data_IF_346318833447
#
_entry.id   IF_346318833447
#
_cell.length_a   1.000
_cell.length_b   1.000
_cell.length_c   1.000
_cell.angle_alpha   90.00
_cell.angle_beta   90.00
_cell.angle_gamma   90.00
#
_symmetry.space_group_name_H-M   'P 1'
#
loop_
_entity.id
_entity.type
_entity.pdbx_description
1 polymer ?
#
# COMPACT_ATOMS: atom_id res chain seq x y z
N UNK A 1 14.36 -13.57 -15.71
CA UNK A 1 13.96 -11.81 -16.35
C UNK A 1 13.91 -11.31 -14.82
N UNK A 2 14.25 -10.06 -14.62
CA UNK A 2 14.01 -9.31 -13.83
C UNK A 2 12.68 -8.65 -13.76
N UNK A 3 11.74 -8.65 -13.04
CA UNK A 3 10.67 -7.73 -13.30
C UNK A 3 10.81 -6.32 -13.37
N UNK A 4 10.37 -5.46 -14.01
CA UNK A 4 10.81 -4.67 -14.18
C UNK A 4 10.33 -3.67 -12.92
N UNK A 5 11.54 -2.85 -12.65
CA UNK A 5 11.60 -2.11 -11.28
C UNK A 5 10.29 -1.30 -10.85
N UNK A 6 9.80 -1.47 -9.76
CA UNK A 6 8.75 -0.60 -9.69
C UNK A 6 8.71 0.85 -9.67
N UNK A 7 7.67 1.66 -10.39
CA UNK A 7 7.86 2.72 -10.50
C UNK A 7 6.24 3.63 -10.52
N UNK A 8 6.82 5.10 -9.77
CA UNK A 8 5.50 6.18 -9.86
C UNK A 8 4.44 5.62 -10.97
N UNK A 9 5.12 5.99 -12.11
CA UNK A 9 4.38 5.71 -13.49
C UNK A 9 3.38 4.53 -13.28
N UNK A 10 3.68 3.44 -12.87
CA UNK A 10 3.14 2.39 -12.77
C UNK A 10 1.86 2.04 -11.89
N UNK A 11 2.38 3.04 -10.51
CA UNK A 11 1.19 3.26 -9.47
C UNK A 11 -0.13 3.87 -9.89
N UNK A 12 0.44 5.35 -10.41
CA UNK A 12 -0.56 6.31 -11.33
C UNK A 12 -1.47 5.50 -11.87
N UNK A 13 -0.56 4.80 -12.71
CA UNK A 13 -1.97 4.12 -13.98
C UNK A 13 -2.47 3.00 -13.15
N UNK A 14 -2.15 2.40 -11.90
CA UNK A 14 -2.69 1.25 -11.95
C UNK A 14 -4.09 1.74 -11.19
N UNK A 15 -3.93 2.77 -10.11
CA UNK A 15 -4.61 3.43 -9.40
C UNK A 15 -6.03 4.35 -10.65
N UNK A 16 -5.40 4.87 -11.13
CA UNK A 16 -6.44 5.32 -12.62
C UNK A 16 -7.17 4.36 -13.30
N UNK A 17 -6.45 3.00 -13.27
CA UNK A 17 -7.54 2.09 -13.96
C UNK A 17 -8.10 1.56 -13.06
N UNK A 18 -7.81 1.22 -11.80
CA UNK A 18 -8.94 1.22 -10.52
C UNK A 18 -10.39 1.88 -10.39
N UNK A 19 -9.93 3.04 -10.34
CA UNK A 19 -10.81 4.27 -10.18
C UNK A 19 -11.66 4.17 -11.33
N UNK A 20 -10.95 4.13 -12.85
CA UNK A 20 -11.91 4.11 -13.78
C UNK A 20 -12.88 2.98 -13.83
N UNK A 21 -12.69 1.43 -13.66
CA UNK A 21 -13.69 0.35 -13.61
C UNK A 21 -14.33 0.55 -12.00
N UNK A 22 -14.14 1.11 -10.81
CA UNK A 22 -14.82 0.80 -9.62
C UNK A 22 -16.13 2.14 -9.96
N UNK A 23 -15.84 3.27 -11.03
CA UNK A 23 -16.94 4.28 -11.28
C UNK A 23 -16.92 4.34 -12.30
N UNK A 24 -17.66 3.60 -13.11
CA UNK A 24 -17.93 3.58 -14.40
C UNK A 24 -18.73 5.00 -14.71
N UNK A 25 -19.12 5.60 -13.86
CA UNK A 25 -20.37 7.20 -14.12
C UNK A 25 -18.73 8.05 -14.01
N UNK A 26 -18.00 8.13 -13.57
CA UNK A 26 -16.52 9.22 -13.78
C UNK A 26 -16.36 8.68 -15.30
N UNK A 27 -16.29 9.74 -16.31
CA UNK A 27 -15.56 9.44 -17.53
C UNK A 27 -14.97 9.84 -17.93
N UNK A 28 -13.76 10.44 -16.77
CA UNK A 28 -12.22 11.04 -17.16
C UNK A 28 -11.48 11.11 -15.91
N UNK A 29 -10.40 10.07 -15.95
CA UNK A 29 -9.25 9.70 -14.61
C UNK A 29 -8.00 9.94 -15.13
N UNK A 30 -6.92 10.55 -14.55
CA UNK A 30 -6.11 11.23 -14.82
C UNK A 30 -5.21 12.11 -13.83
N UNK A 31 -3.79 11.46 -13.39
CA UNK A 31 -3.17 12.02 -12.92
C UNK A 31 -2.50 13.20 -13.30
N UNK A 32 -2.80 14.29 -12.77
CA UNK A 32 -1.67 15.71 -12.94
C UNK A 32 -2.36 16.06 -14.47
N UNK A 33 -3.42 16.22 -14.78
CA UNK A 33 -4.18 16.14 -16.23
C UNK A 33 -3.75 17.99 -16.47
N UNK A 34 -3.28 18.31 -17.77
CA UNK A 34 -3.81 19.86 -18.06
C UNK A 34 -5.31 20.34 -17.94
N UNK A 35 -5.60 21.03 -16.95
CA UNK A 35 -6.73 21.40 -17.07
C UNK A 35 -7.46 22.52 -18.05
N UNK A 36 -6.31 23.11 -19.05
CA UNK A 36 -6.90 23.71 -19.90
C UNK A 36 -7.79 23.10 -21.18
N UNK A 37 -7.50 21.62 -21.25
CA UNK A 37 -8.27 20.81 -22.44
C UNK A 37 -9.71 20.76 -21.77
N UNK A 38 -10.52 20.15 -22.83
CA UNK A 38 -12.03 19.99 -22.64
C UNK A 38 -12.17 18.70 -21.78
N UNK A 39 -12.51 18.52 -21.04
CA UNK A 39 -12.34 17.40 -20.13
C UNK A 39 -13.87 16.83 -19.33
N UNK A 40 -14.23 15.57 -20.28
CA UNK A 40 -15.25 14.79 -20.11
C UNK A 40 -15.88 14.81 -18.28
N UNK A 41 -16.54 15.39 -17.81
CA UNK A 41 -17.67 15.58 -16.24
C UNK A 41 -18.51 14.50 -16.43
N UNK A 42 -18.39 13.61 -15.29
CA UNK A 42 -17.82 13.71 -13.89
C UNK A 42 -16.41 13.82 -14.46
N UNK A 43 -15.55 14.04 -13.58
CA UNK A 43 -13.86 13.55 -13.80
C UNK A 43 -13.52 13.38 -12.29
N UNK A 44 -12.34 12.64 -12.55
CA UNK A 44 -11.46 12.30 -11.18
C UNK A 44 -9.99 13.32 -10.99
N UNK A 45 -9.24 13.87 -11.07
CA UNK A 45 -8.18 14.02 -10.86
C UNK A 45 -7.36 13.54 -9.87
N UNK A 46 -6.27 12.87 -10.29
CA UNK A 46 -5.51 12.29 -8.61
C UNK A 46 -3.83 13.07 -9.46
N UNK A 47 -3.92 13.88 -7.57
CA UNK A 47 -2.69 14.46 -7.74
C UNK A 47 -2.10 13.79 -6.46
N UNK A 48 -0.28 13.77 -6.78
CA UNK A 48 0.64 13.20 -5.41
C UNK A 48 0.87 14.83 -5.05
N UNK A 49 0.95 14.70 -3.55
CA UNK A 49 0.85 16.12 -3.18
C UNK A 49 1.88 15.78 -2.05
N UNK A 50 2.71 14.55 -1.27
CA UNK A 50 3.72 14.67 -0.58
C UNK A 50 3.98 13.74 -0.54
N UNK A 51 5.40 13.47 0.06
CA UNK A 51 6.30 12.38 0.56
C UNK A 51 6.43 12.50 1.73
N UNK A 52 6.39 11.71 3.14
CA UNK A 52 6.81 11.27 3.84
C UNK A 52 8.22 10.02 4.04
N UNK A 53 9.08 10.32 4.71
CA UNK A 53 10.04 9.26 4.96
C UNK A 53 8.94 8.66 5.98
N UNK A 54 8.87 7.01 5.04
CA UNK A 54 8.96 5.89 6.03
C UNK A 54 9.47 4.95 6.71
N UNK A 55 9.35 4.18 7.66
CA UNK A 55 10.08 3.40 8.55
C UNK A 55 11.08 2.65 7.49
N UNK A 56 12.42 2.21 8.42
CA UNK A 56 13.36 1.47 7.59
C UNK A 56 12.88 0.14 8.13
N UNK A 57 12.56 -1.17 7.17
CA UNK A 57 12.41 -1.97 7.14
C UNK A 57 13.87 -2.97 6.99
N UNK A 58 14.77 -2.46 6.67
CA UNK A 58 16.40 -2.84 6.75
C UNK A 58 16.60 -4.16 4.80
N UNK A 59 15.61 -4.10 4.12
CA UNK A 59 15.54 -4.14 2.55
C UNK A 59 17.02 -3.70 1.73
N UNK A 60 16.93 -2.69 2.60
CA UNK A 60 17.87 -1.35 1.45
C UNK A 60 16.97 -0.58 0.43
N UNK A 61 15.86 -1.08 0.62
CA UNK A 61 14.37 -0.03 -0.23
C UNK A 61 14.60 0.92 0.62
N UNK A 62 14.13 2.10 -0.49
CA UNK A 62 13.51 3.55 -0.05
C UNK A 62 11.93 3.65 0.47
N UNK A 63 11.64 3.35 1.86
CA UNK A 63 10.30 3.70 1.84
C UNK A 63 9.84 4.78 2.20
N UNK A 64 8.93 5.15 1.67
CA UNK A 64 7.89 6.73 1.55
C UNK A 64 6.75 6.54 1.45
N UNK A 65 6.28 6.99 2.69
CA UNK A 65 4.71 7.34 2.65
C UNK A 65 3.94 8.76 2.01
N UNK A 66 3.44 7.95 0.73
CA UNK A 66 3.13 9.13 -0.28
C UNK A 66 1.73 9.60 -0.15
N UNK A 67 1.53 11.17 0.15
CA UNK A 67 0.26 11.40 -0.09
C UNK A 67 -1.02 11.44 -1.13
N UNK A 68 -2.29 11.73 -1.52
CA UNK A 68 -2.87 11.57 -2.49
C UNK A 68 -4.16 12.69 -2.09
N UNK A 69 -4.55 12.98 -3.14
CA UNK A 69 -5.59 14.10 -3.10
C UNK A 69 -6.23 13.72 -4.67
N UNK A 70 -7.44 12.60 -4.58
CA UNK A 70 -8.35 12.63 -5.92
C UNK A 70 -9.26 13.97 -5.77
N UNK A 71 -9.14 14.48 -6.93
CA UNK A 71 -10.53 15.62 -6.86
C UNK A 71 -11.32 15.10 -7.64
N UNK A 72 -13.23 14.81 -7.33
CA UNK A 72 -13.97 14.77 -7.85
C UNK A 72 -14.53 15.63 -8.10
N UNK A 73 -14.91 15.95 -9.65
CA UNK A 73 -15.14 17.51 -10.56
C UNK A 73 -16.75 16.82 -11.01
N UNK A 74 -17.30 17.76 -10.54
CA UNK A 74 -18.91 17.59 -10.98
C UNK A 74 -19.10 18.60 -11.92
N UNK A 75 -20.02 18.74 -13.20
CA UNK A 75 -20.30 19.73 -13.45
C UNK A 75 -22.01 20.44 -13.00
N UNK A 76 -21.65 21.68 -13.08
CA UNK A 76 -23.22 22.45 -12.47
C UNK A 76 -24.42 22.20 -12.99
N UNK A 77 -24.01 21.87 -14.38
CA UNK A 77 -25.85 21.54 -15.02
C UNK A 77 -26.27 20.34 -14.67
N UNK A 78 -25.18 19.31 -14.11
CA UNK A 78 -26.07 18.16 -13.97
C UNK A 78 -27.27 18.50 -12.79
N UNK A 79 -28.08 17.51 -12.57
CA UNK A 79 -29.11 17.53 -11.66
C UNK A 79 -28.80 17.34 -10.39
N UNK A 80 -28.86 17.83 -9.19
CA UNK A 80 -28.30 17.70 -7.92
C UNK A 80 -26.61 17.19 -8.04
N UNK A 81 -26.04 18.10 -8.97
CA UNK A 81 -24.66 18.30 -9.00
C UNK A 81 -23.89 18.17 -7.55
N UNK A 82 -24.34 18.59 -6.46
CA UNK A 82 -23.86 18.94 -5.30
C UNK A 82 -24.20 17.28 -4.34
N UNK A 83 -24.90 16.56 -4.35
CA UNK A 83 -25.26 15.20 -4.39
C UNK A 83 -24.67 14.26 -5.16
N UNK A 84 -24.66 14.21 -6.37
CA UNK A 84 -23.54 13.81 -6.99
C UNK A 84 -22.32 13.71 -6.83
N UNK A 85 -21.42 14.86 -6.45
CA UNK A 85 -20.01 14.89 -6.36
C UNK A 85 -20.11 13.99 -4.65
N UNK A 86 -20.84 14.27 -3.66
CA UNK A 86 -20.40 14.27 -2.37
C UNK A 86 -21.04 12.15 -2.40
N UNK A 87 -21.52 11.87 -3.30
CA UNK A 87 -21.80 10.21 -3.60
C UNK A 87 -20.49 9.66 -4.12
N UNK A 88 -20.01 10.41 -5.05
CA UNK A 88 -18.96 9.84 -6.01
C UNK A 88 -17.53 9.60 -5.17
N UNK A 89 -17.68 11.11 -4.06
CA UNK A 89 -16.31 10.49 -3.39
C UNK A 89 -16.56 9.75 -1.87
N UNK A 90 -18.00 9.44 -1.98
CA UNK A 90 -17.81 8.70 -0.78
C UNK A 90 -17.58 7.19 -1.48
N UNK A 91 -17.98 6.93 -2.56
CA UNK A 91 -17.98 5.81 -3.54
C UNK A 91 -16.55 5.42 -3.72
N UNK A 92 -15.45 6.46 -4.27
CA UNK A 92 -14.24 6.64 -4.09
C UNK A 92 -13.55 6.01 -2.39
N UNK A 93 -14.24 6.87 -1.56
CA UNK A 93 -13.62 6.44 -0.20
C UNK A 93 -13.67 4.98 0.05
N UNK A 94 -14.68 4.41 -0.23
CA UNK A 94 -15.48 2.93 -0.60
C UNK A 94 -14.22 2.13 -1.68
N UNK A 95 -13.43 2.89 -2.22
CA UNK A 95 -12.91 1.87 -3.15
C UNK A 95 -11.54 2.28 -2.55
N UNK A 96 -10.98 2.48 -1.66
CA UNK A 96 -9.52 3.01 -1.19
C UNK A 96 -9.23 1.88 -0.34
N UNK A 97 -10.87 1.49 0.54
CA UNK A 97 -10.54 0.04 1.16
C UNK A 97 -9.46 -0.94 0.96
N UNK A 98 -8.26 -0.91 1.59
CA UNK A 98 -7.42 -2.44 1.49
C UNK A 98 -6.76 -2.27 0.15
N UNK A 99 -6.78 -0.93 -0.70
CA UNK A 99 -6.36 -1.23 -2.09
C UNK A 99 -3.96 -1.39 -1.76
N UNK A 100 -3.93 -2.35 -2.72
CA UNK A 100 -2.36 -2.19 -3.26
C UNK A 100 -2.39 -2.00 -4.71
N UNK A 101 -3.98 -1.78 -5.31
CA UNK A 101 -3.99 -1.90 -6.67
C UNK A 101 -2.99 -2.57 -7.60
N UNK A 102 -3.13 -3.82 -6.81
CA UNK A 102 -2.60 -5.30 -7.37
C UNK A 102 -0.72 -5.17 -7.65
N UNK A 103 -0.58 -3.90 -6.49
CA UNK A 103 1.37 -4.03 -6.65
C UNK A 103 2.08 -4.23 -5.10
N UNK A 104 2.84 -5.43 -5.14
CA UNK A 104 3.63 -6.04 -4.65
C UNK A 104 4.29 -4.58 -3.15
N UNK A 105 4.80 -3.47 -4.14
CA UNK A 105 5.75 -3.04 -3.93
C UNK A 105 4.46 -1.83 -2.73
N UNK A 106 3.44 -1.81 -2.39
CA UNK A 106 2.57 -0.99 -1.85
C UNK A 106 1.92 -1.56 -0.88
N UNK A 107 2.12 -0.56 0.25
CA UNK A 107 0.84 -1.33 1.14
C UNK A 107 -0.35 -0.67 0.83
N UNK A 108 -1.50 -0.93 2.19
CA UNK A 108 -2.90 -0.74 1.87
C UNK A 108 -2.69 0.94 1.81
N UNK A 109 -3.78 1.32 1.33
CA UNK A 109 -4.47 2.82 1.15
C UNK A 109 -4.38 3.20 2.47
N UNK A 110 -4.20 4.21 2.77
CA UNK A 110 -5.44 4.74 4.36
C UNK A 110 -6.37 5.79 4.43
N UNK A 111 -7.10 5.64 4.21
CA UNK A 111 -8.14 6.82 3.90
C UNK A 111 -8.14 7.84 4.99
N UNK A 112 -7.84 9.59 4.69
CA UNK A 112 -7.77 10.68 5.34
C UNK A 112 -8.67 11.15 6.18
N UNK A 113 -9.46 11.40 4.80
CA UNK A 113 -10.38 12.65 4.49
C UNK A 113 -11.18 12.78 3.43
N UNK A 114 -12.50 13.11 3.33
CA UNK A 114 -12.70 13.30 1.94
C UNK A 114 -13.99 15.00 2.67
N UNK A 115 -13.84 16.16 1.49
CA UNK A 115 -14.32 17.32 1.71
C UNK A 115 -14.37 17.93 0.74
N UNK A 116 -15.82 18.85 0.71
CA UNK A 116 -15.49 19.50 -0.32
C UNK A 116 -14.76 20.41 -0.81
N UNK A 117 -14.03 21.36 -1.52
CA UNK A 117 -13.15 21.82 -1.99
C UNK A 117 -13.15 23.11 -2.73
N UNK A 118 -12.61 24.25 -2.51
CA UNK A 118 -12.87 25.55 -2.82
C UNK A 118 -11.52 26.58 -2.97
N UNK A 119 -10.62 25.34 -3.20
CA UNK A 119 -8.96 25.74 -3.22
C UNK A 119 -8.43 26.01 -4.44
N UNK A 120 -9.14 25.67 -5.35
CA UNK A 120 -8.77 25.68 -7.32
C UNK A 120 -9.56 26.58 -7.86
N UNK A 121 -9.22 28.25 -7.95
CA UNK A 121 -9.85 29.12 -8.88
C UNK A 121 -10.15 28.73 -10.15
N UNK A 122 -9.10 27.91 -10.89
CA UNK A 122 -9.60 27.06 -12.31
C UNK A 122 -10.48 26.18 -12.44
N UNK A 123 -11.40 25.66 -10.93
CA UNK A 123 -12.65 25.15 -11.02
C UNK A 123 -13.66 25.62 -10.07
N UNK A 124 -13.65 27.13 -10.40
CA UNK A 124 -14.68 27.89 -10.01
C UNK A 124 -15.92 27.66 -10.82
N UNK A 125 -16.77 27.73 -10.16
CA UNK A 125 -18.42 27.04 -10.27
C UNK A 125 -18.59 25.58 -10.59
N UNK A 126 -17.81 24.49 -10.69
CA UNK A 126 -17.64 23.33 -10.57
C UNK A 126 -18.32 22.84 -9.01
N UNK A 127 -18.80 21.62 -9.19
CA UNK A 127 -18.70 20.70 -7.73
C UNK A 127 -17.94 20.01 -7.68
N UNK A 128 -16.63 20.67 -6.64
CA UNK A 128 -15.36 19.87 -6.43
C UNK A 128 -15.37 18.91 -5.13
N UNK A 129 -15.21 17.68 -4.72
CA UNK A 129 -14.83 16.74 -3.62
C UNK A 129 -13.30 16.60 -3.60
N UNK A 130 -12.86 16.67 -2.59
CA UNK A 130 -10.96 16.46 -2.88
C UNK A 130 -11.21 15.16 -1.76
N UNK A 131 -11.01 13.65 -2.35
CA UNK A 131 -10.98 12.80 -1.19
C UNK A 131 -9.27 12.21 -0.77
N UNK A 132 -8.96 12.10 -0.12
CA UNK A 132 -7.66 12.27 0.56
C UNK A 132 -7.31 10.81 0.91
N UNK A 133 -6.12 10.20 0.80
CA UNK A 133 -5.50 9.19 1.67
C UNK A 133 -3.76 9.16 1.38
N UNK A 134 -3.36 8.55 2.53
CA UNK A 134 -1.45 7.68 2.00
C UNK A 134 -1.63 6.74 1.68
N UNK A 135 -0.14 6.42 1.38
CA UNK A 135 -0.05 5.12 1.27
C UNK A 135 1.43 4.69 1.02
N UNK A 136 1.93 3.82 1.81
CA UNK A 136 3.58 3.56 2.13
C UNK A 136 3.83 2.59 0.40
N UNK A 137 5.24 2.93 0.44
CA UNK A 137 5.51 2.69 -1.12
C UNK A 137 6.65 2.15 -0.57
N UNK A 138 7.34 1.52 -1.20
CA UNK A 138 9.04 0.80 -1.33
C UNK A 138 9.48 1.06 -3.01
N UNK A 139 10.51 1.51 -2.56
CA UNK A 139 11.07 2.23 -4.09
C UNK A 139 12.32 1.57 -3.93
N UNK A 140 13.41 1.19 -4.53
CA UNK A 140 14.41 0.55 -5.54
C UNK A 140 14.68 -0.64 -5.28
N UNK A 141 16.13 -1.28 -5.30
CA UNK A 141 15.89 -2.46 -5.26
C UNK A 141 16.68 -3.07 -3.94
N UNK A 142 16.13 -4.50 -3.55
CA UNK A 142 16.48 -4.70 -2.14
C UNK A 142 17.77 -5.39 -2.30
N UNK A 143 18.33 -4.81 -1.63
CA UNK A 143 19.74 -5.38 -1.49
C UNK A 143 20.57 -5.91 -0.80
N UNK A 144 19.62 -6.28 0.37
CA UNK A 144 19.74 -7.57 1.40
C UNK A 144 18.57 -8.76 1.14
N UNK A 145 19.09 -9.17 -0.08
CA UNK A 145 18.47 -10.75 -0.18
C UNK A 145 18.93 -11.30 1.08
N UNK A 146 18.79 -11.91 2.06
CA UNK A 146 18.97 -12.87 2.60
C UNK A 146 19.48 -14.44 1.97
N UNK A 147 20.57 -14.88 1.63
CA UNK A 147 20.44 -15.95 1.15
C UNK A 147 20.23 -17.07 1.42
N UNK A 148 19.39 -17.71 0.93
CA UNK A 148 18.52 -18.63 0.98
C UNK A 148 19.13 -19.59 1.43
N UNK A 149 20.17 -19.80 2.56
CA UNK A 149 20.58 -20.76 3.19
C UNK A 149 19.80 -21.69 3.26
N UNK A 150 20.18 -23.22 3.48
CA UNK A 150 19.00 -23.65 4.33
C UNK A 150 19.56 -23.59 5.52
N UNK A 151 18.24 -23.67 6.52
CA UNK A 151 18.41 -23.28 7.77
C UNK A 151 19.58 -24.15 8.42
N UNK A 152 20.63 -23.44 9.09
CA UNK A 152 21.90 -24.31 9.68
C UNK A 152 21.44 -24.92 10.34
N UNK A 153 22.00 -26.37 10.81
CA UNK A 153 21.88 -27.04 11.99
C UNK A 153 21.79 -26.15 13.19
N UNK A 154 20.46 -26.69 13.80
CA UNK A 154 20.23 -25.85 15.09
C UNK A 154 21.04 -27.05 16.23
N UNK A 155 21.92 -26.37 17.08
CA UNK A 155 22.92 -26.96 18.28
C UNK A 155 21.86 -26.23 19.27
N UNK A 156 21.31 -27.31 20.54
CA UNK A 156 21.24 -26.46 21.45
C UNK A 156 21.81 -27.58 22.71
N UNK A 157 22.06 -25.98 23.17
CA UNK A 157 23.36 -25.90 24.75
C UNK A 157 21.97 -26.09 25.56
N UNK A 158 22.16 -27.16 27.01
CA UNK A 158 21.78 -26.72 28.18
C UNK A 158 22.06 -26.94 29.72
N UNK A 159 23.40 -26.67 28.96
CA UNK A 159 23.85 -26.38 30.77
C UNK A 159 24.98 -25.31 30.81
N UNK A 160 24.50 -24.77 29.60
CA UNK A 160 25.08 -22.83 29.56
C UNK A 160 26.61 -22.94 28.89
N UNK A 161 27.52 -23.79 29.03
CA UNK A 161 28.81 -24.41 28.87
C UNK A 161 28.35 -23.36 27.08
N UNK A 162 28.88 -22.66 26.50
CA UNK A 162 28.85 -21.98 25.27
C UNK A 162 30.29 -21.53 25.02
N UNK A 163 30.66 -21.62 23.91
CA UNK A 163 31.77 -21.21 22.98
C UNK A 163 32.92 -22.42 22.69
N UNK A 164 33.52 -21.99 22.33
CA UNK A 164 34.93 -22.72 21.20
C UNK A 164 35.33 -23.97 22.25
N UNK A 165 35.81 -24.90 22.64
CA UNK A 165 36.13 -25.90 23.53
C UNK A 165 34.77 -26.68 24.03
N UNK A 166 33.39 -26.20 23.66
CA UNK A 166 32.62 -27.10 24.43
C UNK A 166 31.82 -27.51 23.03
N UNK A 167 31.94 -27.99 22.21
CA UNK A 167 31.60 -28.53 20.91
C UNK A 167 30.81 -29.80 21.53
N UNK A 168 30.90 -30.71 22.45
CA UNK A 168 30.30 -31.72 22.82
C UNK A 168 29.11 -31.72 23.77
N UNK A 169 29.01 -30.14 24.15
CA UNK A 169 27.98 -29.96 24.89
C UNK A 169 26.75 -29.09 24.11
N UNK A 170 26.76 -29.31 23.07
CA UNK A 170 25.92 -29.29 21.86
C UNK A 170 24.77 -30.34 21.40
N UNK A 171 23.86 -30.12 21.27
CA UNK A 171 23.31 -31.25 20.59
C UNK A 171 22.36 -31.23 19.75
N UNK A 172 21.81 -31.67 18.64
CA UNK A 172 20.61 -31.62 17.94
C UNK A 172 19.43 -31.99 18.44
N UNK A 173 18.37 -31.13 17.76
CA UNK A 173 16.82 -31.62 18.35
C UNK A 173 16.73 -32.79 18.08
N UNK A 174 16.71 -33.80 17.25
CA UNK A 174 16.97 -35.22 17.11
C UNK A 174 17.64 -35.91 17.87
N UNK A 175 18.58 -35.53 18.34
CA UNK A 175 19.04 -36.29 19.57
C UNK A 175 18.82 -36.34 20.70
N UNK A 176 17.39 -35.12 21.50
CA UNK A 176 16.72 -35.14 22.35
C UNK A 176 15.57 -35.86 21.97
N UNK A 177 15.72 -37.07 22.70
CA UNK A 177 14.74 -38.12 22.22
C UNK A 177 13.90 -37.71 23.68
N UNK A 178 12.59 -37.29 23.52
CA UNK A 178 11.27 -36.89 24.12
C UNK A 178 10.65 -38.32 24.43
N UNK A 179 11.04 -38.86 25.95
CA UNK A 179 10.26 -40.19 26.03
C UNK A 179 8.97 -39.54 26.46
N UNK A 180 8.18 -39.89 25.08
CA UNK A 180 6.57 -40.06 25.65
C UNK A 180 6.19 -41.22 26.16
N UNK A 181 6.46 -41.35 27.68
CA UNK A 181 5.41 -42.49 28.41
C UNK A 181 4.30 -41.67 29.21
N UNK A 182 3.78 -41.56 28.39
CA UNK A 182 2.49 -40.90 29.20
C UNK A 182 2.43 -41.85 31.02
N UNK A 183 2.38 -41.14 31.88
CA UNK A 183 2.30 -42.20 33.26
C UNK A 183 1.29 -42.79 32.85
N UNK A 184 1.64 -44.10 33.63
CA UNK A 184 0.63 -45.62 33.20
C UNK A 184 -0.45 -45.17 34.75
N UNK A 185 -1.32 -44.49 34.85
CA UNK A 185 -2.51 -44.12 36.05
C UNK A 185 -2.92 -45.89 36.13
N UNK A 186 -2.07 -46.65 36.95
CA UNK A 186 -3.10 -47.74 37.38
C UNK A 186 -3.12 -47.27 38.89
N UNK A 187 -4.80 -47.17 39.50
CA UNK A 187 -5.25 -47.47 40.83
C UNK A 187 -6.79 -47.04 40.73
#
# INVERSE_FOLDING_TARGET
MSDPAFSLDALYAAIEDHIRQALPSVRFVATCPDIQDRIALPAVFLEPVEFEPGPDIGTGETVLIQRFEARVIVAPELARHQQLGAQLAAQLAIVLRAQTWGLDNVEQAQFVASRQDWTKPELDGYTVWTVEWTQQIYLGEVEWLWPFEPPGTLYLNVDGCTGTGNEDHYFQPEDLAWDTQAPNTTG
#
